data_IF_445813756523
#
_entry.id   IF_445813756523
#
_cell.length_a   1.000
_cell.length_b   1.000
_cell.length_c   1.000
_cell.angle_alpha   90.00
_cell.angle_beta   90.00
_cell.angle_gamma   90.00
#
_symmetry.space_group_name_H-M   'P 1'
#
loop_
_entity.id
_entity.type
_entity.pdbx_description
1 polymer ?
#
# COMPACT_ATOMS: atom_id res chain seq x y z
N UNK A 1 -9.02 -6.42 -11.66
CA UNK A 1 -9.81 -7.66 -12.46
C UNK A 1 -11.33 -5.99 -12.85
N UNK A 2 -11.07 -6.66 -14.31
CA UNK A 2 -12.49 -5.35 -14.68
C UNK A 2 -13.83 -5.98 -14.90
N UNK A 3 -13.99 -7.16 -14.55
CA UNK A 3 -15.44 -8.19 -14.31
C UNK A 3 -15.74 -8.74 -15.52
N UNK A 4 -15.22 -8.73 -16.38
CA UNK A 4 -15.19 -9.31 -17.68
C UNK A 4 -14.13 -10.53 -17.97
N UNK A 5 -13.23 -10.58 -16.80
CA UNK A 5 -12.12 -12.38 -17.07
C UNK A 5 -10.83 -11.33 -17.17
N UNK A 6 -10.76 -9.99 -17.21
CA UNK A 6 -9.39 -9.21 -17.52
C UNK A 6 -9.04 -8.36 -16.24
N UNK A 7 -8.18 -7.82 -16.50
CA UNK A 7 -7.62 -6.67 -15.51
C UNK A 7 -7.28 -5.26 -16.24
N UNK A 8 -7.71 -4.50 -15.54
CA UNK A 8 -7.57 -3.13 -15.85
C UNK A 8 -6.02 -2.87 -16.23
N UNK A 9 -5.76 -1.80 -16.81
CA UNK A 9 -4.70 -1.54 -17.11
C UNK A 9 -3.32 -0.70 -16.01
N UNK A 10 -4.14 -0.07 -15.35
CA UNK A 10 -3.89 0.71 -13.88
C UNK A 10 -4.80 0.63 -12.83
N UNK A 11 -4.23 0.46 -11.43
CA UNK A 11 -4.66 -0.32 -10.54
C UNK A 11 -5.69 0.70 -10.08
N UNK A 12 -5.70 1.76 -10.55
CA UNK A 12 -6.83 2.24 -9.65
C UNK A 12 -8.19 2.04 -10.88
N UNK A 13 -8.52 0.86 -11.45
CA UNK A 13 -9.80 0.44 -12.04
C UNK A 13 -9.49 1.52 -13.52
N UNK A 14 -8.78 1.74 -14.15
CA UNK A 14 -9.09 2.69 -15.47
C UNK A 14 -7.98 1.75 -16.03
N UNK A 15 -8.09 1.94 -17.84
CA UNK A 15 -7.52 1.87 -18.72
C UNK A 15 -7.09 3.03 -19.35
N UNK A 16 -7.29 3.99 -18.89
CA UNK A 16 -6.61 5.12 -19.10
C UNK A 16 -5.51 5.55 -18.24
N UNK A 17 -4.68 6.41 -18.58
CA UNK A 17 -3.11 6.73 -17.84
C UNK A 17 -4.21 7.64 -17.13
N UNK A 18 -3.59 7.34 -15.75
CA UNK A 18 -4.22 8.34 -15.13
C UNK A 18 -3.58 10.14 -14.82
N UNK A 19 -4.08 10.48 -13.89
CA UNK A 19 -3.74 12.18 -13.58
C UNK A 19 -2.69 12.22 -13.24
N UNK A 20 -1.45 12.62 -12.93
CA UNK A 20 -0.24 13.02 -12.28
C UNK A 20 -0.43 14.55 -11.41
N UNK A 21 -1.31 14.40 -10.61
CA UNK A 21 -1.28 15.82 -9.64
C UNK A 21 -1.44 15.71 -8.33
N UNK A 22 -1.96 16.37 -7.47
CA UNK A 22 -2.08 16.53 -5.85
C UNK A 22 -3.11 15.80 -5.74
N UNK A 23 -2.74 14.92 -4.28
CA UNK A 23 -4.20 14.48 -3.34
C UNK A 23 -4.82 15.48 -3.61
N UNK A 24 -6.05 15.14 -3.44
CA UNK A 24 -6.99 14.15 -3.09
C UNK A 24 -7.14 13.77 -4.60
N UNK A 25 -7.10 14.63 -5.82
CA UNK A 25 -6.97 14.18 -7.05
C UNK A 25 -8.49 14.05 -6.98
N UNK A 26 -8.87 13.39 -8.79
CA UNK A 26 -10.06 12.89 -9.30
C UNK A 26 -9.86 10.73 -9.13
N UNK A 27 -10.97 10.51 -9.66
CA UNK A 27 -11.24 9.30 -9.50
C UNK A 27 -9.86 8.44 -10.28
N UNK A 28 -9.49 8.67 -10.99
CA UNK A 28 -8.07 7.91 -12.13
C UNK A 28 -6.99 8.72 -11.75
N UNK A 29 -6.27 9.45 -10.38
CA UNK A 29 -5.21 10.00 -10.17
C UNK A 29 -4.16 9.34 -9.71
N UNK A 30 -2.87 10.02 -9.70
CA UNK A 30 -1.84 9.16 -8.76
C UNK A 30 -0.53 9.97 -8.71
N UNK A 31 0.22 9.80 -7.74
CA UNK A 31 1.50 10.50 -7.59
C UNK A 31 2.79 9.62 -8.44
N UNK A 32 3.36 9.73 -9.48
CA UNK A 32 3.71 10.24 -10.47
C UNK A 32 4.47 10.82 -11.54
N UNK A 33 5.11 11.07 -12.22
CA UNK A 33 5.75 11.99 -13.21
C UNK A 33 5.72 13.30 -12.32
N UNK A 34 6.85 13.11 -11.19
CA UNK A 34 6.73 14.19 -10.63
C UNK A 34 5.87 15.57 -9.81
N UNK A 35 4.51 15.10 -10.44
CA UNK A 35 3.09 15.90 -9.84
C UNK A 35 3.21 16.80 -8.87
N UNK A 36 2.97 15.74 -7.48
CA UNK A 36 3.61 16.31 -6.19
C UNK A 36 5.02 16.79 -6.12
N UNK A 37 5.74 15.71 -6.89
CA UNK A 37 7.45 15.71 -6.24
C UNK A 37 8.19 15.27 -5.34
N UNK A 38 7.13 14.52 -4.68
CA UNK A 38 7.71 13.74 -3.39
C UNK A 38 6.74 12.71 -2.96
N UNK A 39 6.76 12.04 -1.82
CA UNK A 39 5.78 10.53 -1.36
C UNK A 39 4.60 11.92 -0.79
N UNK A 40 3.41 11.18 -0.82
CA UNK A 40 2.04 11.36 -0.56
C UNK A 40 2.05 10.40 0.93
N UNK A 41 1.09 10.82 1.43
CA UNK A 41 0.52 9.94 2.71
C UNK A 41 -0.10 9.02 1.98
N UNK A 42 -0.05 7.94 2.68
CA UNK A 42 -1.20 6.44 2.03
C UNK A 42 -2.40 6.47 1.76
N UNK A 43 -3.08 6.49 0.98
CA UNK A 43 -4.35 6.91 1.11
C UNK A 43 -4.68 8.35 0.82
N UNK A 44 -4.00 9.23 -0.04
CA UNK A 44 -3.92 10.41 0.24
C UNK A 44 -5.29 10.63 -1.00
N UNK A 45 -5.03 10.13 -2.15
CA UNK A 45 -5.81 9.87 -2.85
C UNK A 45 -7.35 9.42 -2.93
N UNK A 46 -8.04 9.65 -2.14
CA UNK A 46 -9.58 8.54 -1.55
C UNK A 46 -10.33 8.78 -3.02
N UNK A 47 -10.29 8.98 -4.10
CA UNK A 47 -10.92 8.61 -5.46
C UNK A 47 -9.91 7.60 -6.45
N UNK A 48 -8.84 6.96 -6.12
CA UNK A 48 -8.41 6.38 -6.83
C UNK A 48 -8.40 5.05 -6.25
N UNK A 49 -8.96 4.15 -5.66
CA UNK A 49 -9.23 3.33 -5.25
C UNK A 49 -8.90 1.89 -5.93
N UNK A 50 -8.01 0.60 -5.72
CA UNK A 50 -8.10 -0.15 -6.59
C UNK A 50 -9.72 -0.82 -6.28
N UNK A 51 -9.72 -2.17 -7.39
CA UNK A 51 -10.71 -3.32 -7.20
C UNK A 51 -10.84 -3.24 -5.54
N UNK A 52 -9.97 -3.70 -5.02
CA UNK A 52 -10.11 -4.30 -3.85
C UNK A 52 -9.95 -3.33 -2.54
N UNK A 53 -9.89 -2.26 -3.14
CA UNK A 53 -10.41 -1.15 -1.76
C UNK A 53 -9.00 -0.11 -1.48
N UNK A 54 -7.89 -1.05 -1.60
CA UNK A 54 -6.33 -0.41 -1.28
C UNK A 54 -6.16 0.60 -2.39
N UNK A 55 -4.97 1.42 -1.38
CA UNK A 55 -4.65 2.78 -2.32
C UNK A 55 -3.04 2.83 -2.96
N UNK A 56 -2.82 4.00 -3.60
CA UNK A 56 -1.58 3.82 -3.88
C UNK A 56 -0.55 2.42 -4.86
N UNK A 57 -1.78 1.88 -5.06
CA UNK A 57 -0.77 0.54 -5.81
C UNK A 57 -0.35 0.49 -7.48
N UNK A 58 -0.37 2.06 -7.69
CA UNK A 58 0.54 2.38 -8.87
C UNK A 58 0.85 4.10 -8.18
N UNK A 59 2.27 4.90 -8.76
CA UNK A 59 2.50 5.41 -8.32
C UNK A 59 3.28 5.69 -6.74
N UNK A 60 3.58 6.73 -5.80
CA UNK A 60 4.39 6.93 -4.86
C UNK A 60 5.57 6.17 -4.21
N UNK A 61 5.48 5.05 -4.03
CA UNK A 61 6.85 4.51 -4.22
C UNK A 61 6.82 3.27 -4.81
N UNK A 62 7.49 2.70 -5.85
CA UNK A 62 7.87 0.93 -6.08
C UNK A 62 7.52 0.25 -5.01
N UNK A 63 6.75 -0.82 -4.90
CA UNK A 63 7.21 -1.78 -3.90
C UNK A 63 7.73 -3.19 -4.14
N UNK A 64 8.27 -3.75 -3.27
CA UNK A 64 8.99 -5.18 -3.20
C UNK A 64 7.33 -6.16 -3.01
N UNK A 65 7.63 -7.19 -4.25
CA UNK A 65 6.90 -8.29 -3.80
C UNK A 65 7.46 -9.39 -3.66
N UNK A 66 7.09 -10.62 -3.03
CA UNK A 66 7.61 -11.64 -2.42
C UNK A 66 8.16 -12.74 -3.99
N UNK A 67 8.20 -12.19 -5.23
CA UNK A 67 8.52 -12.94 -6.38
C UNK A 67 9.31 -13.03 -6.70
N UNK A 68 9.88 -14.22 -6.95
CA UNK A 68 11.73 -14.59 -7.20
C UNK A 68 11.37 -14.98 -8.54
N UNK A 69 12.27 -13.68 -9.24
CA UNK A 69 12.12 -13.41 -10.83
C UNK A 69 13.46 -14.20 -11.03
N UNK A 70 14.36 -13.96 -10.55
CA UNK A 70 15.68 -15.00 -10.67
C UNK A 70 16.42 -15.48 -9.52
N UNK A 71 17.42 -16.36 -9.58
CA UNK A 71 17.91 -16.96 -8.46
C UNK A 71 18.26 -15.71 -7.34
N UNK A 72 18.42 -14.13 -7.36
CA UNK A 72 18.40 -14.00 -6.03
C UNK A 72 17.48 -12.66 -6.27
N UNK A 73 17.02 -12.02 -7.43
CA UNK A 73 16.50 -10.88 -7.55
C UNK A 73 14.65 -10.96 -6.85
N UNK A 74 14.18 -9.56 -6.26
CA UNK A 74 12.57 -9.75 -6.16
C UNK A 74 12.40 -8.80 -7.33
N UNK A 75 10.82 -9.00 -7.32
CA UNK A 75 10.03 -8.28 -8.11
C UNK A 75 9.74 -6.77 -7.67
N UNK A 76 9.73 -5.86 -8.12
CA UNK A 76 8.86 -4.19 -8.03
C UNK A 76 8.02 -4.40 -9.29
N UNK A 77 7.18 -3.31 -8.41
CA UNK A 77 6.12 -3.16 -9.07
C UNK A 77 5.08 -1.49 -8.77
N UNK A 78 4.39 -1.34 -9.34
CA UNK A 78 3.80 0.14 -8.94
C UNK A 78 4.15 1.44 -9.65
N UNK A 79 5.36 1.68 -9.64
CA UNK A 79 6.13 2.57 -10.06
C UNK A 79 6.28 4.14 -8.51
N UNK A 80 7.39 4.85 -9.12
CA UNK A 80 7.19 6.57 -7.67
C UNK A 80 6.43 7.06 -8.41
N UNK A 81 7.00 8.07 -7.67
CA UNK A 81 6.20 9.44 -7.84
C UNK A 81 7.83 10.09 -8.29
N UNK A 82 8.78 9.61 -8.78
CA UNK A 82 9.47 10.27 -9.98
C UNK A 82 9.23 8.98 -11.72
N UNK A 83 8.46 8.41 -11.65
CA UNK A 83 8.72 7.18 -12.40
C UNK A 83 7.52 7.89 -13.72
N UNK A 84 7.56 7.73 -14.87
CA UNK A 84 6.67 7.67 -16.15
C UNK A 84 5.34 6.63 -15.40
N UNK A 85 4.37 6.96 -15.88
CA UNK A 85 3.37 6.27 -16.21
C UNK A 85 2.93 4.98 -16.61
N UNK A 86 3.80 4.65 -17.30
CA UNK A 86 4.43 3.25 -18.40
C UNK A 86 4.90 2.19 -16.87
N UNK A 87 5.38 2.64 -15.60
CA UNK A 87 5.93 2.01 -14.20
C UNK A 87 4.40 1.81 -14.19
N UNK A 88 3.57 2.53 -13.99
CA UNK A 88 2.33 2.07 -13.25
C UNK A 88 1.12 1.31 -13.63
N UNK A 89 1.72 0.72 -15.22
CA UNK A 89 0.84 -0.24 -15.55
C UNK A 89 0.79 -1.73 -15.01
N UNK A 90 -0.44 -2.83 -14.36
CA UNK A 90 -0.33 -3.92 -14.41
C UNK A 90 0.55 -4.82 -15.03
N UNK A 91 0.92 -4.90 -16.44
CA UNK A 91 1.91 -5.62 -16.70
C UNK A 91 3.18 -5.21 -16.65
N UNK A 92 3.57 -4.31 -16.20
CA UNK A 92 4.92 -3.31 -16.05
C UNK A 92 5.33 -4.30 -14.70
N UNK A 93 6.80 -5.39 -15.04
CA UNK A 93 7.33 -5.67 -14.09
C UNK A 93 9.06 -5.11 -14.29
N UNK A 94 10.19 -4.80 -13.03
CA UNK A 94 11.22 -4.80 -13.13
C UNK A 94 11.52 -5.95 -11.63
N UNK A 95 13.00 -6.12 -11.53
CA UNK A 95 13.66 -6.73 -10.50
C UNK A 95 15.03 -6.31 -10.32
N UNK A 96 14.96 -6.51 -9.06
CA UNK A 96 15.90 -6.00 -8.18
C UNK A 96 17.01 -6.96 -7.25
N UNK A 97 18.43 -7.21 -6.95
CA UNK A 97 19.02 -7.77 -5.63
C UNK A 97 18.01 -7.20 -4.47
N UNK A 98 17.80 -8.01 -3.65
CA UNK A 98 17.09 -7.68 -2.55
C UNK A 98 17.68 -6.64 -1.57
N UNK A 99 19.48 -6.48 -1.79
CA UNK A 99 19.70 -5.91 -1.01
C UNK A 99 19.98 -4.65 -1.49
N UNK A 100 19.49 -3.93 -2.73
CA UNK A 100 18.93 -2.97 -3.39
C UNK A 100 18.06 -1.80 -2.46
N UNK A 101 18.95 -0.95 -2.45
CA UNK A 101 18.29 0.44 -1.47
C UNK A 101 18.27 1.56 -2.69
N UNK A 102 16.59 1.94 -2.39
CA UNK A 102 16.68 3.94 -2.92
C UNK A 102 15.18 4.43 -2.16
N UNK A 103 15.50 5.41 -2.11
CA UNK A 103 14.46 6.35 -1.55
C UNK A 103 13.32 6.36 -2.27
N UNK A 104 13.13 5.42 -3.21
CA UNK A 104 11.58 5.62 -3.81
C UNK A 104 11.11 4.12 -3.43
N UNK A 105 11.74 3.27 -2.68
CA UNK A 105 11.64 1.87 -2.78
C UNK A 105 10.56 1.55 -1.78
N UNK A 106 9.58 0.97 -1.22
CA UNK A 106 8.76 0.37 -0.27
C UNK A 106 8.09 -0.93 -0.26
N UNK A 107 7.00 -1.07 0.75
CA UNK A 107 6.56 -2.56 0.61
C UNK A 107 5.26 -2.41 1.69
N UNK A 108 4.58 -3.10 1.18
CA UNK A 108 3.13 -3.62 2.11
C UNK A 108 3.37 -4.68 2.32
N UNK A 109 2.35 -4.58 3.48
CA UNK A 109 2.05 -6.43 3.95
C UNK A 109 0.68 -6.38 3.49
N UNK A 110 0.50 -8.04 3.54
CA UNK A 110 -0.76 -8.21 3.74
C UNK A 110 -1.04 -9.43 4.89
N UNK A 111 -2.42 -9.56 5.31
CA UNK A 111 -2.63 -10.84 5.93
C UNK A 111 -4.14 -11.27 5.60
N UNK A 112 -3.63 -12.97 5.66
CA UNK A 112 -4.87 -13.63 4.98
C UNK A 112 -6.03 -14.06 6.04
N UNK A 113 -5.76 -13.26 7.59
CA UNK A 113 -6.66 -13.63 8.54
C UNK A 113 -6.56 -12.13 9.47
N UNK A 114 -7.91 -11.34 9.62
CA UNK A 114 -7.83 -10.29 10.64
C UNK A 114 -6.87 -10.66 11.84
N UNK A 115 -6.03 -9.70 12.11
CA UNK A 115 -4.78 -9.57 13.14
C UNK A 115 -5.87 -9.18 14.10
N UNK A 116 -6.15 -9.61 15.35
CA UNK A 116 -7.49 -9.35 16.59
C UNK A 116 -6.14 -8.37 16.92
N UNK A 117 -7.09 -7.40 16.86
CA UNK A 117 -6.94 -5.92 17.84
C UNK A 117 -6.83 -6.61 19.04
N UNK A 118 -5.87 -6.08 20.13
CA UNK A 118 -6.64 -6.54 21.44
C UNK A 118 -7.89 -5.44 21.90
N UNK A 119 -9.04 -6.35 21.91
CA UNK A 119 -10.08 -5.47 22.14
C UNK A 119 -10.24 -4.40 23.40
N UNK A 120 -10.71 -3.47 23.15
CA UNK A 120 -10.65 -2.39 24.59
C UNK A 120 -11.31 -2.77 25.61
N UNK A 121 -12.50 -3.43 25.55
CA UNK A 121 -12.64 -4.54 26.57
C UNK A 121 -11.87 -5.97 27.15
N UNK A 122 -11.00 -6.22 26.64
CA UNK A 122 -9.89 -7.56 27.26
C UNK A 122 -8.96 -6.32 28.00
N UNK A 123 -8.43 -5.19 27.50
CA UNK A 123 -7.81 -4.09 28.39
C UNK A 123 -8.01 -3.67 29.04
N UNK A 124 -9.25 -3.45 29.44
CA UNK A 124 -10.33 -2.51 30.46
C UNK A 124 -10.47 -3.95 31.76
N UNK A 125 -10.49 -4.93 31.16
CA UNK A 125 -10.77 -6.24 32.49
C UNK A 125 -9.39 -6.63 32.86
N UNK A 126 -8.70 -6.40 32.22
CA UNK A 126 -6.92 -7.23 32.47
C UNK A 126 -6.51 -5.75 33.47
N UNK A 127 -7.16 -4.48 33.34
CA UNK A 127 -6.77 -2.97 34.27
C UNK A 127 -7.51 -3.37 35.04
N UNK A 128 -9.15 -3.62 35.55
CA UNK A 128 -9.65 -3.35 36.69
C UNK A 128 -9.38 -5.31 37.25
N UNK A 129 -9.15 -6.18 36.81
CA UNK A 129 -8.26 -7.02 37.27
C UNK A 129 -7.24 -6.77 38.36
N UNK A 130 -6.28 -6.18 37.82
CA UNK A 130 -5.15 -5.63 38.71
C UNK A 130 -5.31 -4.39 39.89
N UNK A 131 -6.18 -3.87 38.74
CA UNK A 131 -6.56 -2.76 40.46
C UNK A 131 -7.54 -2.88 41.78
N UNK A 132 -8.20 -4.19 41.41
CA UNK A 132 -9.11 -5.11 42.58
C UNK A 132 -7.92 -5.47 43.16
N UNK A 133 -6.77 -6.37 42.44
CA UNK A 133 -5.79 -6.99 43.05
C UNK A 133 -4.83 -6.70 44.26
N UNK A 134 -4.67 -4.95 43.42
CA UNK A 134 -3.70 -4.21 44.35
C UNK A 134 -4.49 -3.44 45.73
N UNK A 135 -6.16 -3.40 45.33
CA UNK A 135 -6.74 -2.83 46.92
C UNK A 135 -6.42 -3.92 47.72
N UNK A 136 -6.93 -5.30 47.30
CA UNK A 136 -7.20 -6.64 48.49
C UNK A 136 -5.52 -7.05 49.28
N UNK A 137 -4.72 -6.10 48.69
CA UNK A 137 -3.25 -6.05 49.57
C UNK A 137 -2.95 -5.51 50.30
N UNK A 138 -3.92 -4.06 50.74
CA UNK A 138 -4.24 -3.03 51.53
C UNK A 138 -4.98 -2.99 52.80
N UNK A 139 -5.35 -4.15 52.93
CA UNK A 139 -6.23 -5.07 54.47
C UNK A 139 -5.61 -6.18 54.89
#
# INVERSE_FOLDING_TARGET
>A
YDGSGGYYDYPMQSNAVPTAENPPGGANSANFSGGPGTFTDVGAYTGSASHYGTFDQGGNAFEWNDTVISTSNRGLRGGSFNDADITLLSSYRISRDPTFELNTLGFRVSSLAPIPEPSATTAMLAGLGLLIALRGRRT
#
